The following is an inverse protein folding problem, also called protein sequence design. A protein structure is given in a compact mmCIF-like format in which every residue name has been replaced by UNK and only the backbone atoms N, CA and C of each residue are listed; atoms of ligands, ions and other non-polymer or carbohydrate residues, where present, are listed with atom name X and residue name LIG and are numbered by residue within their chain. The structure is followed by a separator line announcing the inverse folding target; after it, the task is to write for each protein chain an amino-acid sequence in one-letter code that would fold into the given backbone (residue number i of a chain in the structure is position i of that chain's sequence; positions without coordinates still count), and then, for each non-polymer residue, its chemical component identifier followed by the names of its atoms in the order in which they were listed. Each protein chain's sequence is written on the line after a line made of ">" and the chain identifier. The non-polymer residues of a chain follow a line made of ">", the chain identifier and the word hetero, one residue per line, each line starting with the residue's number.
data_IF_521207889532
#
_entry.id   IF_521207889532
#
_cell.length_a   1.000
_cell.length_b   1.000
_cell.length_c   1.000
_cell.angle_alpha   90.00
_cell.angle_beta   90.00
_cell.angle_gamma   90.00
#
_symmetry.space_group_name_H-M   'P 1'
#
loop_
_entity.id
_entity.type
_entity.pdbx_description
1 polymer ?
#
# COMPACT_ATOMS: atom_id res chain seq x y z
N UNK A 1 -0.31 -11.34 -22.33
CA UNK A 1 0.43 -10.20 -21.73
C UNK A 1 1.32 -9.96 -22.05
N UNK A 2 1.34 -8.43 -21.23
CA UNK A 2 3.35 -8.06 -21.54
C UNK A 2 4.04 -8.50 -20.32
N UNK A 3 3.21 -8.74 -19.19
CA UNK A 3 4.19 -9.21 -18.06
C UNK A 3 2.91 -10.25 -17.63
N UNK A 4 3.76 -10.98 -16.69
CA UNK A 4 2.66 -11.90 -15.61
C UNK A 4 2.99 -10.84 -13.99
N UNK A 5 2.21 -11.81 -13.47
CA UNK A 5 1.51 -11.63 -12.26
C UNK A 5 2.38 -11.78 -10.66
N UNK A 6 3.53 -12.41 -10.78
CA UNK A 6 4.64 -13.36 -9.87
C UNK A 6 5.24 -12.46 -9.59
N UNK A 7 5.78 -10.90 -9.55
CA UNK A 7 6.92 -10.27 -9.23
C UNK A 7 6.59 -9.98 -7.72
N UNK A 8 6.96 -9.46 -6.52
CA UNK A 8 6.43 -8.97 -5.36
C UNK A 8 6.44 -7.53 -5.38
N UNK A 9 6.86 -6.34 -6.57
CA UNK A 9 6.39 -5.96 -6.78
C UNK A 9 5.66 -5.40 -7.94
N UNK A 10 4.52 -4.89 -7.91
CA UNK A 10 4.12 -3.95 -9.25
C UNK A 10 4.41 -3.59 -10.31
N UNK A 11 3.82 -3.19 -11.33
CA UNK A 11 4.87 -2.39 -12.46
C UNK A 11 4.70 -1.01 -12.29
N UNK A 12 3.83 -0.60 -11.58
CA UNK A 12 4.22 0.67 -10.79
C UNK A 12 5.26 1.24 -9.72
N UNK A 13 5.73 -0.06 -9.19
CA UNK A 13 6.94 -0.17 -8.60
C UNK A 13 6.01 -0.45 -6.89
N UNK A 14 5.20 -0.57 -6.46
CA UNK A 14 4.26 -0.57 -5.17
C UNK A 14 4.17 -2.47 -5.13
N UNK A 15 4.52 -2.56 -3.49
CA UNK A 15 5.09 -3.53 -2.72
C UNK A 15 3.58 -4.42 -3.28
N UNK A 16 4.08 -5.74 -3.11
CA UNK A 16 2.60 -6.68 -2.45
C UNK A 16 2.84 -7.19 -1.26
N UNK A 17 1.77 -7.69 -1.23
CA UNK A 17 2.14 -8.63 0.33
C UNK A 17 3.13 -9.57 0.31
N UNK A 18 3.41 -9.83 -0.86
CA UNK A 18 4.41 -11.02 -0.90
C UNK A 18 6.07 -10.61 -0.32
N UNK A 19 5.96 -8.82 -1.00
CA UNK A 19 6.92 -8.21 -0.62
C UNK A 19 7.42 -8.05 1.12
N UNK A 20 6.42 -7.84 1.63
CA UNK A 20 7.05 -7.98 3.09
C UNK A 20 6.61 -9.49 3.77
N UNK A 21 6.48 -10.59 3.10
CA UNK A 21 6.71 -12.16 3.85
C UNK A 21 7.99 -11.76 3.44
N UNK A 22 9.21 -11.74 2.33
CA UNK A 22 10.27 -11.56 2.41
C UNK A 22 11.20 -10.64 2.90
N UNK A 23 10.53 -9.27 3.00
CA UNK A 23 10.95 -8.47 4.42
C UNK A 23 10.98 -8.85 5.88
N UNK A 24 10.17 -9.71 6.04
CA UNK A 24 9.97 -10.67 7.53
C UNK A 24 10.93 -11.58 8.09
N UNK A 25 11.20 -11.76 6.62
CA UNK A 25 12.52 -13.55 6.97
C UNK A 25 13.66 -12.61 6.81
N UNK A 26 14.16 -11.69 6.18
CA UNK A 26 15.57 -11.18 5.14
C UNK A 26 15.99 -9.64 5.96
N UNK A 27 15.18 -9.38 6.53
CA UNK A 27 15.43 -7.46 7.13
C UNK A 27 15.66 -7.78 8.59
N UNK A 28 16.73 -6.95 9.38
CA UNK A 28 16.47 -7.10 10.89
C UNK A 28 16.10 -5.90 11.30
N UNK A 29 15.56 -4.90 10.48
CA UNK A 29 14.48 -4.12 10.64
C UNK A 29 13.23 -4.23 11.28
N UNK A 30 12.79 -3.68 12.31
CA UNK A 30 11.32 -4.25 12.62
C UNK A 30 10.12 -4.00 12.22
N UNK A 31 9.48 -4.92 11.97
CA UNK A 31 8.61 -5.20 11.09
C UNK A 31 7.08 -5.93 11.41
N UNK A 32 5.84 -5.51 10.78
CA UNK A 32 5.16 -6.24 11.06
C UNK A 32 3.91 -5.81 9.69
N UNK A 33 3.61 -6.83 8.81
CA UNK A 33 2.55 -6.57 8.02
C UNK A 33 1.42 -7.17 8.31
N UNK A 34 0.10 -6.49 8.07
CA UNK A 34 -1.22 -7.15 8.46
C UNK A 34 -2.25 -7.55 6.94
N UNK A 35 -2.42 -8.55 6.69
CA UNK A 35 -3.40 -8.92 5.13
C UNK A 35 -4.50 -9.32 5.32
N UNK A 36 -5.87 -9.30 4.78
CA UNK A 36 -6.28 -8.18 3.23
C UNK A 36 -6.12 -7.29 4.42
N UNK A 37 -6.11 -5.62 3.48
CA UNK A 37 -6.76 -4.94 3.76
C UNK A 37 -8.34 -5.09 4.57
N UNK A 38 -8.81 -4.34 5.61
CA UNK A 38 -9.95 -4.25 5.87
C UNK A 38 -10.99 -3.84 5.25
N UNK A 39 -11.58 -3.78 3.95
CA UNK A 39 -12.74 -3.12 3.40
C UNK A 39 -13.29 -4.27 2.06
N UNK A 40 -14.15 -5.19 2.98
CA UNK A 40 -14.67 -5.96 2.11
C UNK A 40 -16.47 -5.77 2.17
N UNK A 41 -17.01 -4.57 1.38
CA UNK A 41 -18.38 -4.32 1.27
C UNK A 41 -18.85 -5.59 0.78
N UNK A 42 -20.07 -5.53 1.86
CA UNK A 42 -21.08 -6.83 1.19
C UNK A 42 -21.04 -8.30 1.66
N UNK A 43 -19.86 -8.08 2.69
CA UNK A 43 -18.99 -9.90 3.55
C UNK A 43 -19.25 -9.83 5.05
N UNK A 44 -20.16 -8.57 5.36
CA UNK A 44 -20.29 -8.87 7.11
C UNK A 44 -20.60 -10.05 7.36
N UNK A 45 -19.54 -10.63 8.55
CA UNK A 45 -19.94 -11.80 9.18
C UNK A 45 -19.20 -12.98 8.51
N UNK A 46 -18.49 -12.78 7.57
CA UNK A 46 -17.98 -13.44 6.70
C UNK A 46 -16.81 -13.92 7.31
N UNK A 47 -16.08 -15.34 7.36
CA UNK A 47 -14.76 -15.61 8.42
C UNK A 47 -13.57 -14.56 7.26
N UNK A 48 -12.57 -13.86 7.71
CA UNK A 48 -11.73 -13.53 6.80
C UNK A 48 -10.60 -14.16 7.28
N UNK A 49 -9.42 -14.58 7.02
CA UNK A 49 -8.24 -14.85 7.37
C UNK A 49 -7.34 -13.93 7.47
N UNK A 50 -6.97 -13.67 8.21
CA UNK A 50 -6.15 -12.35 8.77
C UNK A 50 -4.80 -12.74 9.02
N UNK A 51 -4.01 -12.69 8.00
CA UNK A 51 -2.45 -13.13 8.21
C UNK A 51 -1.83 -11.76 8.47
N UNK A 52 -1.08 -12.29 9.23
CA UNK A 52 0.58 -11.19 9.74
C UNK A 52 1.84 -11.88 9.58
N UNK A 53 1.99 -11.34 8.72
CA UNK A 53 3.83 -11.22 8.63
C UNK A 53 4.70 -10.83 9.55
N UNK A 54 6.04 -10.63 10.25
CA UNK A 54 6.90 -10.05 11.33
C UNK A 54 8.05 -10.82 11.45
N UNK A 55 9.22 -10.47 11.79
CA UNK A 55 10.29 -11.07 12.22
C UNK A 55 10.29 -10.65 14.09
N UNK A 56 9.43 -10.31 14.84
CA UNK A 56 9.45 -10.62 16.05
C UNK A 56 8.95 -12.18 16.61
N UNK A 57 8.64 -12.09 17.65
CA UNK A 57 8.35 -13.82 18.17
C UNK A 57 7.36 -14.02 18.23
N UNK A 58 6.18 -13.05 18.22
CA UNK A 58 4.74 -12.99 18.52
C UNK A 58 4.09 -11.37 17.96
N UNK A 59 2.98 -12.14 17.37
CA UNK A 59 1.94 -10.90 17.14
C UNK A 59 0.47 -11.04 17.94
N UNK A 60 0.04 -9.50 17.84
CA UNK A 60 -1.11 -9.41 18.81
C UNK A 60 -2.29 -9.27 17.72
N UNK A 61 -3.32 -9.46 17.26
CA UNK A 61 -4.25 -8.84 16.31
C UNK A 61 -5.13 -8.18 17.25
N UNK A 62 -5.64 -6.50 17.11
CA UNK A 62 -6.72 -6.19 17.65
C UNK A 62 -7.78 -5.98 16.45
N UNK A 63 -9.51 -6.05 16.50
CA UNK A 63 -10.24 -5.28 16.25
C UNK A 63 -10.67 -4.15 16.79
N UNK A 64 -11.00 -2.73 16.72
CA UNK A 64 -11.36 -1.90 17.07
C UNK A 64 -11.15 -1.53 18.56
N UNK A 65 -9.42 -1.83 18.63
CA UNK A 65 -8.70 -1.32 20.20
C UNK A 65 -9.09 -3.02 21.34
N UNK A 66 -9.62 -3.73 20.42
CA UNK A 66 -9.91 -5.33 21.42
C UNK A 66 -9.08 -6.57 21.02
N UNK A 67 -8.38 -7.01 21.83
CA UNK A 67 -7.62 -7.99 21.29
C UNK A 67 -8.24 -9.47 21.03
N UNK A 68 -8.06 -9.84 19.84
CA UNK A 68 -8.38 -11.08 19.55
C UNK A 68 -7.47 -12.35 19.87
N UNK A 69 -6.51 -11.52 20.62
CA UNK A 69 -5.25 -12.92 21.34
C UNK A 69 -4.42 -12.36 20.78
N UNK A 70 -3.05 -12.99 21.36
CA UNK A 70 -1.37 -13.10 21.20
C UNK A 70 -1.22 -14.34 20.25
N UNK A 71 -0.68 -14.41 19.22
CA UNK A 71 0.03 -15.54 19.15
C UNK A 71 1.52 -15.67 18.89
N UNK A 72 1.96 -16.68 19.09
CA UNK A 72 3.87 -16.72 18.99
C UNK A 72 3.89 -17.20 17.72
N UNK A 73 4.97 -16.67 16.80
CA UNK A 73 6.06 -16.98 15.73
C UNK A 73 6.21 -18.41 15.68
N UNK A 74 6.21 -19.40 15.19
CA UNK A 74 6.85 -20.61 15.07
C UNK A 74 7.98 -20.62 14.39
N UNK A 75 9.22 -20.95 14.24
CA UNK A 75 10.36 -21.54 13.25
C UNK A 75 9.55 -21.47 12.12
N UNK A 76 9.02 -22.69 12.11
CA UNK A 76 8.64 -23.53 11.05
C UNK A 76 7.34 -22.55 10.03
N UNK A 77 6.59 -21.69 10.93
CA UNK A 77 6.13 -20.57 10.19
C UNK A 77 6.58 -19.54 9.19
N UNK A 78 5.53 -19.26 8.38
CA UNK A 78 5.78 -17.78 8.04
C UNK A 78 4.92 -16.86 8.01
N UNK A 79 4.00 -17.27 8.68
CA UNK A 79 3.05 -16.41 9.16
C UNK A 79 1.98 -16.90 10.33
N UNK A 80 1.36 -15.91 11.08
CA UNK A 80 0.41 -16.04 12.06
C UNK A 80 -0.82 -15.68 11.37
N UNK A 81 -1.92 -16.29 11.85
CA UNK A 81 -3.36 -16.82 10.90
C UNK A 81 -4.21 -16.56 12.18
N UNK A 82 -5.32 -15.63 12.28
CA UNK A 82 -6.29 -15.13 12.76
C UNK A 82 -7.64 -15.37 11.58
N UNK A 83 -9.16 -16.16 12.14
CA UNK A 83 -10.30 -16.35 11.40
C UNK A 83 -11.22 -15.08 12.17
N UNK A 84 -11.35 -14.30 11.34
CA UNK A 84 -12.64 -13.10 11.95
C UNK A 84 -13.17 -12.41 11.35
N UNK A 85 -14.56 -12.54 11.58
CA UNK A 85 -15.65 -12.35 11.08
C UNK A 85 -15.69 -11.08 10.85
N UNK A 86 -15.67 -10.51 9.08
CA UNK A 86 -15.83 -9.19 9.12
C UNK A 86 -17.16 -8.62 9.53
N UNK A 87 -16.61 -7.39 9.85
CA UNK A 87 -17.51 -6.01 10.06
C UNK A 87 -16.68 -5.44 9.59
N UNK A 88 -16.94 -3.92 9.69
CA UNK A 88 -16.70 -2.39 9.46
C UNK A 88 -16.17 -1.99 10.77
N UNK A 89 -14.39 -1.73 10.79
CA UNK A 89 -13.66 -1.25 11.88
C UNK A 89 -12.34 -0.97 11.30
N UNK A 90 -11.52 -1.07 12.19
CA UNK A 90 -9.99 -1.17 11.91
C UNK A 90 -9.66 -3.00 12.65
N UNK A 91 -8.70 -3.30 12.17
CA UNK A 91 -7.82 -4.33 12.16
C UNK A 91 -6.92 -3.67 12.35
N UNK A 92 -5.87 -4.16 13.43
CA UNK A 92 -4.73 -3.95 13.54
C UNK A 92 -3.78 -5.02 14.48
N UNK A 93 -2.61 -5.05 13.26
CA UNK A 93 -1.67 -5.85 14.47
C UNK A 93 -0.49 -5.40 15.45
N UNK A 94 -0.07 -5.89 16.17
CA UNK A 94 1.09 -5.28 17.20
C UNK A 94 2.05 -6.54 17.32
N UNK A 95 3.61 -6.35 16.86
CA UNK A 95 4.74 -7.38 16.70
C UNK A 95 5.19 -7.00 18.12
N UNK A 96 6.12 -8.45 19.03
CA UNK A 96 6.36 -8.46 20.02
C UNK A 96 8.18 -9.42 19.82
N UNK A 97 9.33 -8.43 20.45
CA UNK A 97 10.11 -9.60 20.14
C UNK A 97 10.77 -9.38 21.78
N UNK A 98 11.18 -10.42 22.04
CA UNK A 98 11.86 -10.36 23.39
C UNK A 98 10.83 -9.48 24.31
N UNK A 99 9.07 -10.23 24.81
CA UNK A 99 8.34 -9.45 25.39
C UNK A 99 8.13 -7.78 24.88
N UNK A 100 8.80 -7.54 24.20
CA UNK A 100 8.54 -5.33 23.68
C UNK A 100 8.02 -5.40 22.70
N UNK A 101 7.11 -4.26 22.53
CA UNK A 101 6.70 -3.76 21.18
C UNK A 101 7.32 -3.49 20.01
N UNK A 102 7.18 -4.07 18.95
CA UNK A 102 8.33 -3.29 17.46
C UNK A 102 8.51 -3.03 16.86
N UNK A 103 6.79 -2.99 16.50
CA UNK A 103 5.94 -2.82 15.13
C UNK A 103 5.08 -2.89 15.27
N UNK A 104 3.88 -1.72 14.53
CA UNK A 104 2.34 -1.91 14.49
C UNK A 104 2.07 -1.81 13.04
N UNK A 105 0.92 -2.37 12.83
CA UNK A 105 0.43 -1.71 11.22
C UNK A 105 -1.18 -2.43 11.18
N UNK A 106 -2.47 -1.14 10.49
CA UNK A 106 -3.77 -1.48 10.64
C UNK A 106 -4.21 -0.76 9.61
N UNK A 107 -5.12 -1.58 9.19
CA UNK A 107 -6.21 -1.40 8.75
C UNK A 107 -7.38 -0.81 8.85
N UNK A 108 -8.20 0.46 7.91
CA UNK A 108 -9.47 0.54 8.72
C UNK A 108 -9.98 0.44 7.09
N UNK A 109 -11.66 0.34 7.68
CA UNK A 109 -12.40 -0.05 6.72
C UNK A 109 -12.66 1.45 5.73
N UNK A 110 -12.41 1.81 4.77
CA UNK A 110 -12.79 2.69 4.14
C UNK A 110 -14.37 3.09 3.74
N UNK A 111 -14.62 4.05 3.38
CA UNK A 111 -16.07 4.19 2.41
C UNK A 111 -15.75 4.68 1.29
N UNK A 112 -16.62 4.79 0.31
CA UNK A 112 -17.08 5.15 -1.03
C UNK A 112 -15.74 6.10 -1.63
N UNK A 113 -15.01 6.02 -2.40
CA UNK A 113 -13.94 6.73 -3.46
C UNK A 113 -14.63 8.35 -3.21
N UNK A 114 -13.93 9.20 -3.11
CA UNK A 114 -13.97 10.84 -2.53
C UNK A 114 -13.41 11.67 -3.25
N UNK A 115 -11.72 11.57 -2.47
CA UNK A 115 -11.03 12.00 -3.06
C UNK A 115 -9.10 11.32 -3.39
N UNK A 116 -8.31 12.42 -3.85
CA UNK A 116 -6.87 11.92 -4.18
C UNK A 116 -5.94 11.94 -3.50
N UNK A 117 -5.23 11.51 -2.74
CA UNK A 117 -4.29 12.01 -1.63
C UNK A 117 -3.04 12.26 -2.76
N UNK A 118 -2.07 12.65 -2.80
CA UNK A 118 -0.61 12.80 -3.69
C UNK A 118 0.11 12.84 -2.97
N UNK A 119 1.22 11.75 -2.88
CA UNK A 119 2.16 12.13 -1.94
C UNK A 119 3.60 11.92 -2.60
N UNK A 120 4.74 12.35 -2.80
CA UNK A 120 5.76 12.62 -3.38
C UNK A 120 7.01 11.75 -2.44
N UNK A 121 8.03 11.29 -3.27
CA UNK A 121 8.62 10.46 -2.42
C UNK A 121 9.81 11.26 -2.13
N UNK A 122 9.73 12.65 -3.04
CA UNK A 122 10.89 13.52 -1.98
C UNK A 122 10.28 15.18 -2.32
N UNK A 123 10.63 16.23 -1.65
CA UNK A 123 10.13 17.44 -1.41
C UNK A 123 10.79 18.58 -2.17
N UNK A 124 12.04 17.50 -2.65
CA UNK A 124 12.91 18.84 -3.61
C UNK A 124 13.53 18.06 -4.68
N UNK A 125 13.99 18.52 -5.89
CA UNK A 125 14.58 17.91 -6.90
C UNK A 125 15.77 19.08 -7.26
N UNK A 126 16.78 18.46 -7.79
CA UNK A 126 18.09 18.98 -8.56
C UNK A 126 17.45 19.40 -10.23
N UNK A 127 17.74 20.48 -10.15
CA UNK A 127 17.54 21.29 -11.65
C UNK A 127 18.17 21.02 -12.85
N UNK A 128 18.46 19.32 -13.07
CA UNK A 128 19.45 18.83 -13.94
C UNK A 128 19.00 18.28 -15.42
N UNK A 129 17.53 17.70 -15.02
CA UNK A 129 16.85 17.32 -15.87
C UNK A 129 17.43 15.61 -16.11
N UNK A 130 17.74 14.92 -14.86
CA UNK A 130 18.23 13.79 -14.38
C UNK A 130 17.33 13.30 -13.08
N UNK A 131 17.30 14.11 -12.44
CA UNK A 131 16.36 14.18 -11.04
C UNK A 131 15.21 13.93 -11.74
N UNK A 132 14.57 13.09 -10.54
CA UNK A 132 12.99 12.41 -10.73
C UNK A 132 12.63 12.66 -9.48
N UNK A 133 10.81 12.47 -9.43
CA UNK A 133 10.05 12.72 -7.98
C UNK A 133 8.94 11.14 -8.64
N UNK A 134 8.51 10.44 -7.60
CA UNK A 134 7.89 9.79 -7.72
C UNK A 134 6.26 10.26 -6.82
N UNK A 135 5.68 10.49 -7.65
CA UNK A 135 4.09 10.98 -6.72
C UNK A 135 2.84 9.57 -6.58
N UNK A 136 2.44 9.29 -5.61
CA UNK A 136 1.72 8.19 -5.71
C UNK A 136 0.66 9.03 -5.37
N UNK A 137 -0.64 8.59 -6.12
CA UNK A 137 -1.70 8.76 -6.02
C UNK A 137 -2.74 7.58 -5.41
N UNK A 138 -3.18 8.01 -4.18
CA UNK A 138 -4.12 7.33 -3.33
C UNK A 138 -5.00 7.95 -3.51
N UNK A 139 -6.41 6.65 -3.60
CA UNK A 139 -7.41 7.05 -3.60
C UNK A 139 -8.40 7.44 -2.23
N UNK A 140 -9.00 8.14 -1.74
CA UNK A 140 -9.46 8.13 -0.04
C UNK A 140 -10.80 8.51 -0.02
N UNK A 141 -11.59 7.93 0.81
CA UNK A 141 -12.78 8.26 1.21
C UNK A 141 -12.98 9.52 1.89
N UNK A 142 -14.11 9.95 2.19
CA UNK A 142 -14.43 11.09 2.74
C UNK A 142 -13.62 11.54 4.26
N UNK A 143 -13.31 10.91 4.75
CA UNK A 143 -12.55 10.69 6.49
C UNK A 143 -10.85 10.34 6.06
N UNK A 144 -10.65 10.66 4.83
CA UNK A 144 -9.46 10.51 4.61
C UNK A 144 -8.50 8.51 4.45
N UNK A 145 -9.38 7.65 4.68
CA UNK A 145 -8.55 6.22 4.76
C UNK A 145 -8.65 5.98 3.44
N UNK A 146 -7.79 5.08 3.31
CA UNK A 146 -7.61 4.44 1.52
C UNK A 146 -8.59 3.46 1.37
N UNK A 147 -8.85 4.05 -0.24
CA UNK A 147 -9.62 2.84 -0.59
C UNK A 147 -9.29 2.11 -1.85
N UNK A 148 -9.14 0.67 -1.08
CA UNK A 148 -8.21 -0.22 -1.33
C UNK A 148 -9.13 -1.26 -3.08
N UNK A 149 -10.16 -1.07 -3.61
CA UNK A 149 -10.75 -1.38 -4.65
C UNK A 149 -10.84 -0.45 -5.47
N UNK A 150 -10.75 1.32 -5.55
CA UNK A 150 -11.38 2.06 -6.28
C UNK A 150 -10.70 1.90 -7.47
N UNK A 151 -11.54 1.94 -8.71
CA UNK A 151 -10.81 1.93 -9.94
C UNK A 151 -11.47 2.74 -10.94
N UNK A 152 -10.93 4.39 -10.33
CA UNK A 152 -11.32 5.64 -10.98
C UNK A 152 -10.55 6.24 -11.87
N UNK A 153 -10.69 6.96 -12.96
CA UNK A 153 -10.20 7.82 -14.07
C UNK A 153 -9.56 8.96 -13.72
N UNK A 154 -8.61 8.97 -13.49
CA UNK A 154 -7.55 10.16 -13.37
C UNK A 154 -7.16 11.37 -13.96
N UNK A 155 -7.25 12.32 -14.35
CA UNK A 155 -6.69 13.69 -15.90
C UNK A 155 -5.55 14.07 -14.26
N UNK A 156 -4.23 14.38 -14.99
CA UNK A 156 -3.34 15.21 -14.03
C UNK A 156 -3.00 16.63 -14.85
N UNK A 157 -2.73 17.51 -14.30
CA UNK A 157 -2.43 18.63 -14.67
C UNK A 157 -0.81 18.86 -13.79
N UNK A 158 0.21 19.26 -14.74
CA UNK A 158 1.47 19.35 -13.96
C UNK A 158 1.66 20.55 -14.47
N UNK A 159 1.88 21.67 -13.63
CA UNK A 159 2.41 23.12 -13.48
C UNK A 159 3.79 22.78 -12.69
N UNK A 160 4.72 24.38 -13.80
CA UNK A 160 6.18 24.57 -13.12
C UNK A 160 6.86 23.88 -13.82
N UNK A 161 8.27 24.07 -13.75
CA UNK A 161 9.32 23.24 -14.24
C UNK A 161 9.69 22.15 -13.84
N UNK A 162 8.38 21.15 -14.85
CA UNK A 162 8.88 19.34 -14.44
C UNK A 162 8.65 18.92 -15.72
N UNK A 163 8.66 17.70 -15.84
CA UNK A 163 8.40 16.76 -17.46
C UNK A 163 7.48 15.48 -16.63
N UNK A 164 6.47 15.44 -17.03
CA UNK A 164 5.73 13.82 -16.70
C UNK A 164 6.40 13.39 -18.14
N UNK A 165 7.16 12.32 -17.39
CA UNK A 165 7.70 11.22 -17.96
C UNK A 165 7.31 9.96 -18.04
N UNK A 166 6.38 9.81 -17.07
CA UNK A 166 5.84 8.22 -16.81
C UNK A 166 4.15 8.64 -16.24
N UNK A 167 3.07 8.02 -16.33
CA UNK A 167 2.18 7.75 -15.30
C UNK A 167 1.76 6.17 -15.37
N UNK A 168 1.78 5.45 -14.24
CA UNK A 168 1.37 4.16 -14.16
C UNK A 168 0.54 3.63 -12.84
N UNK A 169 -0.55 2.34 -12.81
CA UNK A 169 -1.29 1.99 -12.03
C UNK A 169 -0.78 0.56 -11.29
N UNK A 170 -0.25 -0.24 -11.81
CA UNK A 170 0.22 -1.85 -11.52
C UNK A 170 -0.65 -2.59 -12.32
N UNK A 171 -1.82 -2.10 -12.92
CA UNK A 171 -3.07 -3.55 -13.32
C UNK A 171 -1.41 -4.07 -14.66
N UNK A 172 -1.19 -5.10 -15.09
CA UNK A 172 -0.28 -5.89 -15.84
C UNK A 172 -1.70 -5.95 -17.05
N UNK A 173 -2.61 -5.71 -16.62
CA UNK A 173 -3.91 -5.49 -18.14
C UNK A 173 -3.93 -4.14 -18.44
N UNK A 174 -3.63 -3.19 -18.53
CA UNK A 174 -3.83 -2.05 -18.82
C UNK A 174 -2.54 -1.49 -20.37
N UNK A 175 -3.16 -1.26 -20.99
CA UNK A 175 -2.61 -1.14 -22.44
C UNK A 175 -1.93 -0.06 -22.68
N UNK A 176 -2.65 0.82 -21.71
CA UNK A 176 -2.93 2.63 -21.63
C UNK A 176 -1.32 2.76 -22.14
N UNK A 177 -0.89 3.99 -22.73
CA UNK A 177 0.53 4.91 -23.15
C UNK A 177 0.82 5.07 -21.91
N UNK A 178 2.05 5.26 -21.71
CA UNK A 178 2.79 5.65 -20.39
C UNK A 178 3.19 7.09 -19.72
N UNK A 179 3.20 7.72 -21.38
CA UNK A 179 3.52 8.78 -21.08
C UNK A 179 2.32 9.89 -21.57
N UNK A 180 1.26 9.83 -21.02
CA UNK A 180 -0.43 10.66 -20.97
C UNK A 180 -0.70 11.13 -19.75
N UNK A 181 -1.36 11.67 -19.78
CA UNK A 181 -1.90 13.23 -18.69
C UNK A 181 -3.11 12.39 -18.33
N UNK A 182 -3.25 11.27 -17.64
CA UNK A 182 -4.76 10.00 -17.20
C UNK A 182 -4.01 9.09 -17.20
N UNK A 183 -4.95 8.50 -16.12
CA UNK A 183 -4.52 6.77 -15.26
C UNK A 183 -5.96 6.69 -14.99
N UNK A 184 -6.21 5.20 -14.98
CA UNK A 184 -7.18 4.86 -13.96
C UNK A 184 -6.39 4.10 -12.87
N UNK A 185 -7.03 4.67 -11.62
CA UNK A 185 -5.95 3.55 -10.91
C UNK A 185 -6.61 2.52 -10.49
N UNK A 186 -5.56 1.57 -9.94
CA UNK A 186 -5.49 0.28 -9.92
C UNK A 186 -5.46 -0.53 -8.62
N UNK A 187 -6.77 -0.83 -7.74
CA UNK A 187 -6.96 -1.20 -6.37
C UNK A 187 -6.73 0.08 -5.68
N UNK A 188 -6.64 1.34 -6.13
CA UNK A 188 -7.33 2.57 -5.03
C UNK A 188 -5.71 3.63 -5.87
N UNK A 189 -4.77 2.53 -6.44
CA UNK A 189 -3.38 3.74 -6.36
C UNK A 189 -3.34 3.93 -8.49
N UNK A 190 -2.75 4.77 -8.23
CA UNK A 190 -1.55 5.15 -9.45
C UNK A 190 -0.02 5.95 -9.50
N UNK A 191 0.85 5.94 -10.02
CA UNK A 191 2.00 6.34 -10.16
C UNK A 191 2.38 7.86 -11.72
N UNK A 192 2.79 8.69 -10.54
CA UNK A 192 3.29 9.62 -11.49
C UNK A 192 4.85 9.52 -11.61
N UNK A 193 5.79 10.16 -12.07
CA UNK A 193 7.02 10.14 -12.81
C UNK A 193 7.20 11.46 -13.26
N UNK A 194 7.77 12.32 -12.71
CA UNK A 194 8.07 13.98 -13.01
C UNK A 194 9.56 13.76 -12.90
N UNK A 195 9.75 14.61 -14.10
CA UNK A 195 11.31 14.73 -14.29
C UNK A 195 11.76 16.49 -14.29
N UNK A 196 13.14 16.75 -13.63
CA UNK A 196 13.20 18.00 -13.24
C UNK A 196 13.47 18.93 -15.07
N UNK A 197 13.52 20.08 -14.84
CA UNK A 197 14.47 20.73 -15.98
C UNK A 197 15.18 21.49 -15.65
N UNK A 198 15.98 22.13 -16.52
CA UNK A 198 17.05 22.90 -16.13
C UNK A 198 17.27 24.33 -15.17
N UNK A 199 15.49 24.59 -14.85
CA UNK A 199 15.07 26.00 -14.39
C UNK A 199 15.26 25.42 -13.24
N UNK A 200 14.99 26.04 -12.37
CA UNK A 200 14.84 26.47 -10.70
C UNK A 200 13.51 26.74 -10.58
N UNK A 201 12.74 26.08 -10.16
CA UNK A 201 11.20 26.39 -10.31
C UNK A 201 10.90 26.36 -8.69
N UNK A 202 10.40 26.79 -7.74
CA UNK A 202 9.65 26.86 -6.68
C UNK A 202 7.89 25.86 -6.57
#
# INVERSE_FOLDING_TARGET
>A
GRTNNYGIIDLAGFEKDHYYLYQSLWSDEPMVHVLPHWTHPGKEGVEIPVVVYTNGDAAELFYNGKSLGRKDMHRDSLQIVWNVPYRPGTIKAVAYKDGRVIASCSHKTAGKAYSLKLTADRKTMKSNRKDVVFVTVDVTDKKGNFVPYANVDVDFEVKGDYKLIGVENGDVLDIAPHKVLYRKTFNGKALLILQATDNAGR
#
